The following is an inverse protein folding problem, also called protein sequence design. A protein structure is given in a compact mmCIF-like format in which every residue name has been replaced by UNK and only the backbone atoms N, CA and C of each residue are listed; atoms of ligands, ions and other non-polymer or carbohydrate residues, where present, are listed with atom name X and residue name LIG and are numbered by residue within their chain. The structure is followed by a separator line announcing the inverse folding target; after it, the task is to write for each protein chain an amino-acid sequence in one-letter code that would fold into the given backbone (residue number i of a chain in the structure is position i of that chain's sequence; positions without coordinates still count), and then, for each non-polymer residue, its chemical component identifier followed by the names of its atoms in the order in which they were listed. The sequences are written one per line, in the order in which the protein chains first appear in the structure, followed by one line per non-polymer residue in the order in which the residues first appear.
data_IF_032778552856
#
_entry.id   IF_032778552856
#
_cell.length_a   1.000
_cell.length_b   1.000
_cell.length_c   1.000
_cell.angle_alpha   90.00
_cell.angle_beta   90.00
_cell.angle_gamma   90.00
#
_symmetry.space_group_name_H-M   'P 1'
#
loop_
_entity.id
_entity.type
_entity.pdbx_description
1 polymer ?
#
# COMPACT_ATOMS: atom_id res chain seq x y z
N UNK A 1 -10.45 23.63 -4.90
CA UNK A 1 -10.16 22.81 -4.93
C UNK A 1 -9.33 23.42 -4.34
N UNK A 2 -9.72 22.19 -4.72
CA UNK A 2 -8.56 23.09 -4.09
C UNK A 2 -7.62 21.83 -2.88
N UNK A 3 -6.86 22.39 -3.23
CA UNK A 3 -5.08 21.55 -2.93
C UNK A 3 -5.69 21.08 -1.04
N UNK A 4 -6.06 21.42 -0.65
CA UNK A 4 -6.62 21.46 0.68
C UNK A 4 -7.66 20.38 0.98
N UNK A 5 -7.76 19.70 -0.02
CA UNK A 5 -8.85 18.69 -0.02
C UNK A 5 -7.94 17.50 0.19
N UNK A 6 -6.91 17.70 -0.44
CA UNK A 6 -6.27 16.48 -0.65
C UNK A 6 -5.86 15.38 0.72
N UNK A 7 -6.18 13.82 0.30
CA UNK A 7 -6.01 13.29 1.68
C UNK A 7 -4.70 12.76 1.20
N UNK A 8 -3.71 12.56 2.36
CA UNK A 8 -2.16 12.33 2.18
C UNK A 8 -2.33 10.80 3.04
N UNK A 9 -1.91 9.73 2.34
CA UNK A 9 -2.02 8.52 3.05
C UNK A 9 -0.42 7.91 2.85
N UNK A 10 0.13 7.85 4.21
CA UNK A 10 1.32 6.97 3.91
C UNK A 10 1.40 5.42 4.43
N UNK A 11 2.29 4.52 3.82
CA UNK A 11 2.04 3.31 4.15
C UNK A 11 3.44 2.66 4.04
N UNK A 12 3.47 1.62 4.18
CA UNK A 12 4.45 0.73 5.10
C UNK A 12 4.05 -0.42 4.88
N UNK A 13 5.26 -1.47 4.62
CA UNK A 13 4.72 -3.28 5.00
C UNK A 13 5.73 -3.64 5.68
N UNK A 14 5.96 -4.72 6.24
CA UNK A 14 6.74 -5.42 7.16
C UNK A 14 6.62 -6.80 7.17
N UNK A 15 7.80 -7.88 6.71
CA UNK A 15 7.54 -9.12 6.99
C UNK A 15 8.89 -9.80 7.44
N UNK A 16 8.55 -10.82 8.19
CA UNK A 16 9.24 -11.62 9.26
C UNK A 16 9.61 -12.74 8.86
N UNK A 17 10.19 -12.76 7.89
CA UNK A 17 11.09 -13.83 6.48
C UNK A 17 10.02 -13.56 5.43
N UNK A 18 10.23 -14.31 4.49
CA UNK A 18 9.59 -13.78 3.17
C UNK A 18 9.55 -15.49 2.69
N UNK A 19 8.82 -15.91 2.64
CA UNK A 19 7.19 -15.85 3.87
C UNK A 19 7.47 -15.92 4.94
N UNK A 20 6.90 -15.12 5.53
CA UNK A 20 6.20 -16.02 7.06
C UNK A 20 5.66 -14.30 8.19
N UNK A 21 5.15 -14.19 8.45
CA UNK A 21 4.25 -13.03 9.89
C UNK A 21 4.67 -12.25 9.19
N UNK A 22 3.37 -11.36 8.52
CA UNK A 22 4.10 -9.67 8.50
C UNK A 22 2.75 -8.86 8.33
N UNK A 23 3.26 -7.60 8.39
CA UNK A 23 1.83 -6.69 8.27
C UNK A 23 2.08 -5.65 8.01
N UNK A 24 0.98 -4.35 8.10
CA UNK A 24 0.89 -3.45 6.77
C UNK A 24 -0.14 -2.23 8.00
N UNK A 25 0.54 -0.95 7.17
CA UNK A 25 0.45 -0.14 8.48
C UNK A 25 -0.03 1.59 7.32
N UNK A 26 -0.92 1.76 7.33
CA UNK A 26 -1.26 2.85 6.76
C UNK A 26 -1.96 4.22 7.43
N UNK A 27 -1.45 5.54 7.60
CA UNK A 27 -1.42 6.76 8.01
C UNK A 27 -2.40 7.62 6.87
N UNK A 28 -3.62 7.77 7.70
CA UNK A 28 -3.89 8.78 6.62
C UNK A 28 -4.37 10.28 6.90
N UNK A 29 -3.99 11.51 6.72
CA UNK A 29 -4.26 12.34 6.95
C UNK A 29 -5.23 13.40 6.01
N UNK A 30 -6.17 14.38 6.66
CA UNK A 30 -6.57 15.23 5.96
C UNK A 30 -7.17 16.03 6.59
N UNK A 31 -6.86 17.58 6.29
CA UNK A 31 -6.89 18.86 7.42
C UNK A 31 -6.64 18.56 8.27
N UNK A 32 -5.94 18.32 8.91
CA UNK A 32 -4.85 17.98 10.17
C UNK A 32 -5.62 16.71 11.06
N UNK A 33 -6.71 15.66 10.82
CA UNK A 33 -7.46 15.32 11.48
C UNK A 33 -6.49 13.01 10.49
N UNK A 34 -5.86 12.91 11.92
CA UNK A 34 -5.28 11.71 10.94
C UNK A 34 -6.18 10.51 12.01
N UNK A 35 -5.95 9.41 10.79
CA UNK A 35 -6.80 8.19 10.90
C UNK A 35 -5.41 6.65 10.78
N UNK A 36 -4.87 6.28 11.77
CA UNK A 36 -4.36 4.91 11.54
C UNK A 36 -5.11 3.67 11.08
N UNK A 37 -4.40 3.13 9.87
CA UNK A 37 -4.65 1.61 10.12
C UNK A 37 -3.63 0.44 9.87
N UNK A 38 -3.52 -0.61 10.50
CA UNK A 38 -2.74 -1.28 10.49
C UNK A 38 -3.79 -3.44 10.11
N UNK A 39 -3.12 -3.93 9.71
CA UNK A 39 -3.32 -5.22 9.99
C UNK A 39 -2.14 -6.46 10.03
N UNK A 40 -2.29 -7.61 9.65
CA UNK A 40 -1.25 -8.47 9.50
C UNK A 40 -1.77 -9.79 9.05
N UNK A 41 -0.77 -10.61 8.62
CA UNK A 41 -1.24 -12.21 8.02
C UNK A 41 0.22 -13.04 8.82
N UNK A 42 -0.52 -14.20 9.00
CA UNK A 42 0.70 -15.36 9.48
C UNK A 42 1.17 -15.60 8.30
N UNK A 43 1.33 -15.38 7.13
CA UNK A 43 2.12 -16.08 6.14
C UNK A 43 1.78 -14.89 4.94
N UNK A 44 2.56 -14.28 4.63
CA UNK A 44 2.68 -13.49 3.64
C UNK A 44 3.98 -13.00 3.45
N UNK A 45 4.36 -12.10 2.33
CA UNK A 45 5.58 -11.48 2.18
C UNK A 45 5.74 -10.02 2.01
N UNK A 46 6.76 -9.59 2.25
CA UNK A 46 6.77 -8.00 2.02
C UNK A 46 6.29 -7.41 1.42
N UNK A 47 6.22 -8.17 -0.10
CA UNK A 47 5.51 -6.89 -1.29
C UNK A 47 4.06 -7.05 -1.23
N UNK A 48 3.63 -8.08 -0.96
CA UNK A 48 2.11 -8.35 -0.60
C UNK A 48 1.72 -7.26 0.67
N UNK A 49 2.39 -7.05 1.72
CA UNK A 49 2.48 -6.26 2.43
C UNK A 49 2.15 -4.48 2.14
N UNK A 50 3.01 -4.00 1.58
CA UNK A 50 3.39 -2.92 0.43
C UNK A 50 1.81 -2.57 0.02
N UNK A 51 1.80 -3.78 -0.81
CA UNK A 51 0.51 -3.38 -1.52
C UNK A 51 -0.87 -3.72 -0.52
N UNK A 52 -1.26 -4.39 0.61
CA UNK A 52 -1.67 -4.38 1.42
C UNK A 52 -2.12 -3.11 1.71
N UNK A 53 -1.15 -2.11 2.06
CA UNK A 53 -1.04 -1.03 3.27
C UNK A 53 -1.55 0.31 1.97
N UNK A 54 -1.52 -0.05 0.48
CA UNK A 54 -2.09 1.16 -0.55
C UNK A 54 -3.40 0.68 -0.34
N UNK A 55 -4.08 -0.46 -0.79
CA UNK A 55 -5.05 -0.65 -0.69
C UNK A 55 -6.73 -0.59 0.20
N UNK A 56 -5.48 -1.00 1.68
CA UNK A 56 -6.84 -0.48 3.25
C UNK A 56 -6.37 1.34 2.96
N UNK A 57 -5.54 1.59 2.71
CA UNK A 57 -5.65 3.33 2.75
C UNK A 57 -7.02 3.69 2.07
N UNK A 58 -7.42 2.96 0.83
CA UNK A 58 -7.65 3.79 -0.01
C UNK A 58 -9.46 3.10 -0.01
N UNK A 59 -9.51 2.12 0.47
CA UNK A 59 -10.75 1.82 1.14
C UNK A 59 -11.26 2.50 1.84
N UNK A 60 -10.34 2.92 2.82
CA UNK A 60 -11.09 3.48 4.02
C UNK A 60 -11.65 4.79 3.58
N UNK A 61 -11.15 5.17 2.70
CA UNK A 61 -12.05 6.42 1.89
C UNK A 61 -13.64 6.16 1.22
N UNK A 62 -14.48 6.71 1.89
CA UNK A 62 -16.03 6.58 1.70
C UNK A 62 -16.55 7.18 0.48
N UNK A 63 -16.00 8.27 -0.03
CA UNK A 63 -15.73 8.47 -1.63
C UNK A 63 -14.66 8.74 -2.48
N UNK A 64 -15.18 9.24 -3.50
CA UNK A 64 -13.87 9.32 -4.38
C UNK A 64 -13.14 10.70 -3.94
N UNK A 65 -12.04 10.82 -3.95
CA UNK A 65 -10.87 11.96 -3.43
C UNK A 65 -9.91 12.28 -3.93
N UNK A 66 -9.16 13.53 -3.88
CA UNK A 66 -8.11 13.13 -5.08
C UNK A 66 -6.96 13.23 -3.38
N UNK A 67 -6.00 11.94 -4.08
CA UNK A 67 -5.05 11.21 -2.55
C UNK A 67 -3.82 11.72 -2.97
N UNK A 68 -2.80 12.14 -2.63
CA UNK A 68 -1.27 11.47 -1.68
C UNK A 68 -0.80 10.63 -1.72
N UNK A 69 -0.46 9.05 -2.32
CA UNK A 69 -0.23 8.21 -1.79
C UNK A 69 1.36 7.82 -1.66
N UNK A 70 1.89 7.98 -0.48
CA UNK A 70 3.80 8.35 -0.43
C UNK A 70 3.66 6.61 0.44
N UNK A 71 4.99 6.48 -1.06
CA UNK A 71 5.41 4.88 -0.50
C UNK A 71 6.59 4.91 -0.29
N UNK A 72 7.46 3.83 0.45
CA UNK A 72 9.12 3.44 0.24
C UNK A 72 9.19 2.51 -0.57
N UNK A 73 8.17 1.78 -1.41
CA UNK A 73 8.68 0.41 -2.32
C UNK A 73 8.79 0.96 -3.24
N UNK A 74 9.73 0.41 -3.86
CA UNK A 74 10.36 0.65 -5.43
C UNK A 74 8.89 -0.41 -6.58
N UNK A 75 9.09 -1.86 -5.30
CA UNK A 75 7.86 -2.73 -6.18
C UNK A 75 6.77 -1.73 -6.29
N UNK A 76 6.08 -1.33 -5.39
CA UNK A 76 4.86 -0.73 -6.10
C UNK A 76 4.60 -0.21 -6.89
N UNK A 77 6.14 1.31 -6.67
CA UNK A 77 5.87 2.47 -7.86
C UNK A 77 6.24 1.73 -9.04
N UNK A 78 7.21 0.74 -9.26
CA UNK A 78 7.49 0.51 -10.30
C UNK A 78 6.48 -0.31 -10.97
N UNK A 79 5.45 -1.33 -10.50
CA UNK A 79 4.17 -1.88 -10.32
C UNK A 79 3.31 -0.94 -10.79
N UNK A 80 3.02 0.76 -10.42
CA UNK A 80 2.11 1.61 -10.81
C UNK A 80 2.56 1.93 -12.07
N UNK A 81 3.64 2.32 -12.13
CA UNK A 81 4.23 3.48 -13.14
C UNK A 81 4.34 2.95 -14.30
N UNK A 82 5.34 1.23 -14.48
CA UNK A 82 5.57 0.58 -15.23
C UNK A 82 5.25 -0.95 -16.06
N UNK A 83 5.19 -1.73 -14.61
CA UNK A 83 4.44 -2.87 -15.23
C UNK A 83 2.91 -2.90 -15.43
N UNK A 84 2.02 -2.46 -14.59
CA UNK A 84 0.33 -2.36 -14.59
C UNK A 84 -0.13 -2.60 -16.13
N UNK A 85 -0.08 -1.22 -16.97
CA UNK A 85 -0.31 -0.46 -17.97
C UNK A 85 -0.51 -2.40 -19.09
N UNK A 86 0.39 -2.35 -19.06
CA UNK A 86 1.20 -4.36 -19.84
C UNK A 86 0.48 -5.41 -19.15
N UNK A 87 0.02 -5.26 -18.01
CA UNK A 87 -0.57 -6.48 -17.36
C UNK A 87 -1.78 -6.54 -17.98
N UNK A 88 -2.34 -5.44 -17.40
CA UNK A 88 -4.13 -4.95 -17.93
C UNK A 88 -4.18 -5.23 -19.59
N UNK A 89 -3.14 -5.06 -20.70
CA UNK A 89 -3.09 -5.22 -21.60
C UNK A 89 -3.26 -6.77 -22.34
N UNK A 90 -2.74 -7.52 -21.26
CA UNK A 90 -2.33 -8.76 -21.21
C UNK A 90 -3.33 -9.93 -20.02
N UNK A 91 -4.54 -9.73 -19.84
CA UNK A 91 -5.06 -9.87 -18.56
C UNK A 91 -4.91 -10.38 -17.71
N UNK A 92 -4.17 -9.53 -17.32
CA UNK A 92 -3.14 -9.69 -16.07
C UNK A 92 -2.10 -11.26 -15.54
N UNK A 93 -1.62 -11.07 -17.25
CA UNK A 93 -0.75 -12.29 -17.32
C UNK A 93 0.92 -11.57 -17.96
N UNK A 94 2.08 -12.42 -17.73
CA UNK A 94 3.37 -11.59 -18.35
C UNK A 94 3.35 -12.14 -19.70
N UNK A 95 4.66 -11.35 -20.29
CA UNK A 95 5.11 -11.96 -21.83
C UNK A 95 4.94 -13.44 -21.97
N UNK A 96 5.19 -14.07 -20.75
CA UNK A 96 5.23 -15.57 -21.15
C UNK A 96 3.96 -16.23 -20.52
N UNK A 97 2.60 -15.16 -21.09
CA UNK A 97 1.86 -15.79 -20.66
C UNK A 97 1.47 -16.58 -19.07
N UNK A 98 2.46 -16.41 -18.47
CA UNK A 98 2.13 -17.39 -16.78
C UNK A 98 0.95 -15.66 -15.80
N UNK A 99 0.86 -16.11 -15.00
CA UNK A 99 0.06 -15.51 -14.18
C UNK A 99 0.84 -14.19 -13.81
N UNK A 100 0.78 -12.97 -13.19
CA UNK A 100 1.23 -11.78 -12.51
C UNK A 100 1.36 -12.50 -11.74
N UNK A 101 2.29 -11.90 -10.51
CA UNK A 101 2.51 -12.96 -9.45
C UNK A 101 1.51 -11.35 -8.45
N UNK A 102 1.14 -11.94 -7.61
CA UNK A 102 -0.29 -10.80 -6.65
C UNK A 102 -1.09 -10.03 -7.57
N UNK A 103 -1.28 -11.15 -8.53
CA UNK A 103 -2.29 -10.37 -9.50
C UNK A 103 -3.21 -9.97 -8.85
N UNK A 104 -4.23 -10.75 -7.68
CA UNK A 104 -5.26 -10.68 -6.67
C UNK A 104 -5.33 -9.21 -6.43
N UNK A 105 -3.67 -8.57 -5.39
CA UNK A 105 -3.75 -7.94 -4.85
C UNK A 105 -3.48 -6.14 -6.19
N UNK A 106 -2.71 -6.93 -7.22
CA UNK A 106 -2.69 -5.80 -8.01
C UNK A 106 -3.97 -4.88 -8.50
N UNK A 107 -4.78 -6.18 -8.97
CA UNK A 107 -6.06 -6.12 -9.33
C UNK A 107 -7.24 -5.07 -8.78
N UNK A 108 -7.12 -5.64 -7.41
CA UNK A 108 -7.96 -4.79 -6.00
C UNK A 108 -7.36 -2.92 -6.00
N UNK A 109 -6.38 -3.17 -5.95
CA UNK A 109 -5.28 -1.76 -5.92
C UNK A 109 -5.56 -1.02 -7.49
N UNK A 110 -5.80 -1.44 -8.13
CA UNK A 110 -6.27 -0.67 -9.58
C UNK A 110 -7.64 -0.11 -9.44
N UNK A 111 -8.65 -0.99 -9.02
CA UNK A 111 -9.53 -0.61 -8.93
C UNK A 111 -9.77 0.68 -7.58
N UNK A 112 -9.42 0.85 -6.79
CA UNK A 112 -9.48 1.40 -5.87
C UNK A 112 -8.80 2.80 -6.35
N UNK A 113 -7.06 2.70 -7.02
CA UNK A 113 -6.52 4.09 -7.97
C UNK A 113 -7.92 4.66 -8.82
N UNK A 114 -8.44 3.91 -9.61
CA UNK A 114 -9.80 4.41 -10.68
C UNK A 114 -11.05 4.99 -9.61
N UNK A 115 -10.72 4.87 -8.20
CA UNK A 115 -12.44 5.01 -7.90
C UNK A 115 -12.08 6.48 -7.20
N UNK A 116 -10.40 6.86 -7.21
CA UNK A 116 -9.77 8.30 -6.51
C UNK A 116 -9.25 8.72 -7.68
N UNK A 117 -8.43 9.81 -7.38
CA UNK A 117 -7.60 10.89 -8.07
C UNK A 117 -6.12 10.54 -7.50
N UNK A 118 -5.80 9.69 -7.83
CA UNK A 118 -4.01 9.26 -6.93
C UNK A 118 -3.34 10.19 -7.24
N UNK A 119 -2.33 10.34 -6.66
CA UNK A 119 -0.80 10.32 -6.94
C UNK A 119 0.57 10.31 -6.15
N UNK A 120 1.37 9.43 -6.86
CA UNK A 120 2.29 8.82 -5.92
C UNK A 120 3.66 9.30 -6.13
N UNK A 121 4.06 9.52 -4.20
CA UNK A 121 5.08 10.08 -4.32
C UNK A 121 5.90 8.52 -3.32
N UNK A 122 7.32 8.50 -4.25
CA UNK A 122 7.97 7.58 -3.62
C UNK A 122 9.02 8.58 -2.42
N UNK A 123 9.60 7.86 -1.37
CA UNK A 123 10.55 8.33 -0.42
C UNK A 123 11.66 7.19 -0.31
N UNK A 124 12.62 7.71 0.09
CA UNK A 124 13.13 6.70 0.82
C UNK A 124 13.35 6.32 1.98
N UNK A 125 13.06 5.14 2.19
CA UNK A 125 12.51 4.04 3.52
C UNK A 125 13.15 5.32 4.52
N UNK A 126 13.05 5.34 5.95
CA UNK A 126 13.11 5.02 7.10
C UNK A 126 14.04 6.53 7.80
N UNK A 127 14.03 7.33 6.86
CA UNK A 127 14.95 8.67 7.38
C UNK A 127 14.04 9.91 6.98
N UNK A 128 13.95 10.72 8.10
CA UNK A 128 13.55 12.07 7.85
C UNK A 128 12.26 11.59 8.01
N UNK A 129 11.46 11.27 7.63
CA UNK A 129 9.94 11.55 7.37
C UNK A 129 8.80 10.72 8.29
N UNK A 130 8.50 11.66 9.32
CA UNK A 130 7.52 11.13 10.24
C UNK A 130 6.41 10.32 10.19
N UNK A 131 5.48 10.87 8.56
CA UNK A 131 4.77 9.69 8.29
C UNK A 131 4.87 8.82 7.91
N UNK A 132 6.12 8.25 7.01
CA UNK A 132 6.44 7.16 7.09
C UNK A 132 6.77 5.98 8.06
N UNK A 133 7.43 6.81 9.37
CA UNK A 133 7.59 6.03 10.38
C UNK A 133 7.04 5.81 10.78
N UNK A 134 5.48 6.91 11.07
CA UNK A 134 4.24 6.05 11.66
C UNK A 134 4.12 4.63 10.91
N UNK A 135 3.66 4.53 9.13
CA UNK A 135 3.63 3.33 9.23
C UNK A 135 4.56 2.57 9.16
N UNK A 136 5.71 2.58 9.51
CA UNK A 136 6.43 1.89 9.52
C UNK A 136 6.30 0.92 10.86
N UNK A 137 5.42 2.02 12.26
CA UNK A 137 5.50 1.54 13.09
C UNK A 137 4.12 0.63 12.90
N UNK A 138 3.33 1.30 12.23
CA UNK A 138 1.66 0.77 12.23
C UNK A 138 2.25 -0.94 11.68
N UNK A 139 2.97 -0.70 10.76
CA UNK A 139 2.78 -1.92 9.65
C UNK A 139 3.60 -3.27 10.74
N UNK A 140 4.50 -3.09 12.01
CA UNK A 140 5.42 -3.41 12.78
C UNK A 140 4.76 -4.08 14.06
N UNK A 141 3.20 -3.03 14.50
CA UNK A 141 2.56 -3.24 14.79
C UNK A 141 1.39 -4.55 14.15
N UNK A 142 0.79 -4.84 13.40
CA UNK A 142 0.49 -5.97 12.13
C UNK A 142 1.17 -7.39 12.81
N UNK A 143 2.76 -6.98 12.37
CA UNK A 143 3.51 -8.11 13.05
C UNK A 143 3.21 -8.73 14.11
N UNK A 144 3.52 -7.41 15.00
CA UNK A 144 3.34 -8.24 16.52
C UNK A 144 1.71 -9.18 16.65
N UNK A 145 0.94 -8.41 16.38
CA UNK A 145 -0.10 -8.71 16.60
C UNK A 145 -0.71 -10.45 16.41
N UNK A 146 -0.20 -10.07 14.71
CA UNK A 146 -0.22 -11.83 14.42
C UNK A 146 0.55 -12.99 15.09
N UNK A 147 1.91 -12.56 15.52
CA UNK A 147 2.83 -13.60 16.51
C UNK A 147 2.20 -13.51 17.68
N UNK A 148 1.48 -12.60 18.05
CA UNK A 148 1.03 -13.26 19.16
C UNK A 148 -0.62 -13.82 19.05
N UNK A 149 -0.68 -13.58 18.01
CA UNK A 149 -2.66 -14.69 18.12
C UNK A 149 -2.08 -15.73 18.34
N UNK A 150 -1.34 -16.16 18.08
CA UNK A 150 -0.86 -17.87 18.22
C UNK A 150 -1.11 -18.55 18.96
#
# INVERSE_FOLDING_TARGET
MSETDEVVIYTDGACKGNPGPGGWGALLVYKGAEKELWGGDPSTTNNRMELMAAIAGLIALTRPCSVKLVTDSQYVMKGIQEWMPNWKKRGWKTASKEPVKNADLWQKLDEEVNRHQVSWQWVRGHTGHPGNERADQLANRGVDEVRSAR
#
